data_IF_110848468719
#
_entry.id   IF_110848468719
#
_cell.length_a   1.000
_cell.length_b   1.000
_cell.length_c   1.000
_cell.angle_alpha   90.00
_cell.angle_beta   90.00
_cell.angle_gamma   90.00
#
_symmetry.space_group_name_H-M   'P 1'
#
loop_
_entity.id
_entity.type
_entity.pdbx_description
1 polymer ?
#
# COMPACT_ATOMS: atom_id res chain seq x y z
N UNK A 1 0.72 -3.20 -5.82
CA UNK A 1 1.82 -3.07 -7.06
C UNK A 1 3.21 -3.82 -6.56
N UNK A 2 3.33 -4.01 -7.80
CA UNK A 2 4.76 -5.27 -8.07
C UNK A 2 5.80 -4.27 -8.78
N UNK A 3 6.90 -4.55 -8.19
CA UNK A 3 8.31 -3.86 -8.64
C UNK A 3 9.20 -5.21 -8.72
N UNK A 4 9.89 -4.98 -10.17
CA UNK A 4 10.70 -6.28 -10.22
C UNK A 4 11.67 -6.28 -9.37
N UNK A 5 12.89 -7.97 -9.12
CA UNK A 5 13.41 -7.83 -8.03
C UNK A 5 14.44 -7.04 -7.90
N UNK A 6 14.91 -6.65 -9.30
CA UNK A 6 16.22 -6.11 -10.14
C UNK A 6 16.26 -4.73 -9.25
N UNK A 7 14.94 -4.13 -8.99
CA UNK A 7 15.03 -2.78 -9.04
C UNK A 7 14.70 -2.78 -7.37
N UNK A 8 14.53 -3.74 -6.64
CA UNK A 8 14.30 -3.42 -5.33
C UNK A 8 15.56 -2.71 -4.27
N UNK A 9 15.45 -1.84 -3.79
CA UNK A 9 16.31 -0.87 -3.05
C UNK A 9 16.65 0.13 -3.40
N UNK A 10 15.68 0.50 -4.70
CA UNK A 10 16.54 1.70 -5.67
C UNK A 10 15.42 3.20 -5.77
N UNK A 11 14.93 3.24 -4.49
CA UNK A 11 13.68 4.08 -4.42
C UNK A 11 12.25 4.15 -5.41
N UNK A 12 12.63 2.66 -6.59
CA UNK A 12 11.25 2.46 -7.60
C UNK A 12 9.77 2.57 -6.88
N UNK A 13 9.68 1.57 -5.91
CA UNK A 13 8.32 1.34 -4.70
C UNK A 13 8.10 2.86 -4.48
N UNK A 14 9.12 3.74 -4.07
CA UNK A 14 8.32 4.90 -3.17
C UNK A 14 8.00 5.80 -4.19
N UNK A 15 8.77 6.30 -5.91
CA UNK A 15 8.61 6.89 -6.59
C UNK A 15 7.04 6.51 -7.15
N UNK A 16 6.46 4.99 -7.46
CA UNK A 16 5.52 4.68 -7.69
C UNK A 16 4.06 5.31 -7.03
N UNK A 17 4.91 4.74 -5.37
CA UNK A 17 3.42 5.21 -4.39
C UNK A 17 3.01 6.28 -4.47
N UNK A 18 4.10 7.68 -4.70
CA UNK A 18 4.09 9.12 -4.92
C UNK A 18 2.98 9.29 -5.64
N UNK A 19 3.72 8.61 -7.16
CA UNK A 19 2.78 9.16 -8.11
C UNK A 19 1.06 8.55 -7.93
N UNK A 20 1.22 7.28 -7.56
CA UNK A 20 -0.42 7.13 -6.92
C UNK A 20 -1.10 8.63 -6.17
N UNK A 21 -0.35 8.43 -4.72
CA UNK A 21 -0.95 9.43 -4.42
C UNK A 21 -0.88 10.54 -4.71
N UNK A 22 -0.59 11.23 -5.56
CA UNK A 22 -0.36 12.40 -5.80
C UNK A 22 -1.40 12.55 -7.28
N UNK A 23 -1.08 11.20 -7.86
CA UNK A 23 -2.75 11.30 -8.83
C UNK A 23 -4.04 11.40 -8.42
N UNK A 24 -4.57 10.62 -7.10
CA UNK A 24 -5.20 10.78 -6.32
C UNK A 24 -5.74 11.65 -5.60
N UNK A 25 -5.03 12.38 -4.92
CA UNK A 25 -4.86 13.82 -4.65
C UNK A 25 -5.49 14.96 -5.38
N UNK A 26 -5.23 14.39 -7.01
CA UNK A 26 -5.48 15.65 -8.36
C UNK A 26 -6.73 14.90 -8.34
N UNK A 27 -7.54 14.13 -8.20
CA UNK A 27 -8.04 13.50 -8.72
C UNK A 27 -9.81 13.67 -7.45
N UNK A 28 -9.26 14.38 -6.34
CA UNK A 28 -10.22 14.69 -5.38
C UNK A 28 -10.15 13.33 -4.33
N UNK A 29 -9.39 12.32 -4.29
CA UNK A 29 -9.51 11.31 -3.26
C UNK A 29 -9.11 11.89 -2.37
N UNK A 30 -9.99 11.36 -1.08
CA UNK A 30 -9.45 11.69 0.33
C UNK A 30 -8.79 10.69 1.05
N UNK A 31 -8.45 9.56 0.21
CA UNK A 31 -7.49 8.50 1.05
C UNK A 31 -7.31 7.49 0.20
N UNK A 32 -6.11 6.66 0.20
CA UNK A 32 -5.58 5.45 -0.70
C UNK A 32 -6.05 4.13 0.38
N UNK A 33 -6.23 3.09 -0.29
CA UNK A 33 -6.43 1.98 0.85
C UNK A 33 -5.96 0.47 -0.54
N UNK A 34 -4.92 0.16 0.28
CA UNK A 34 -4.39 -1.14 -0.16
C UNK A 34 -4.51 -2.44 0.06
N UNK A 35 -4.19 -3.54 -0.22
CA UNK A 35 -4.55 -4.97 0.52
C UNK A 35 -2.84 -5.08 0.49
N UNK A 36 -2.67 -5.77 1.77
CA UNK A 36 -1.36 -6.96 1.56
C UNK A 36 -1.23 -8.20 1.90
N UNK A 37 -0.98 -8.94 1.32
CA UNK A 37 -0.99 -10.38 2.08
C UNK A 37 0.17 -10.56 3.52
N UNK A 38 -0.25 -11.31 4.26
CA UNK A 38 0.48 -11.96 5.95
C UNK A 38 2.13 -12.20 5.44
N UNK A 39 2.10 -12.98 4.22
CA UNK A 39 3.28 -13.40 4.25
C UNK A 39 4.17 -12.42 3.81
N UNK A 40 3.44 -11.66 3.49
CA UNK A 40 4.79 -10.22 2.17
C UNK A 40 4.70 -9.43 2.84
N UNK A 41 6.28 -9.51 4.64
CA UNK A 41 6.04 -8.81 5.23
C UNK A 41 7.23 -7.06 4.95
N UNK A 42 8.06 -7.73 4.19
CA UNK A 42 8.87 -6.80 3.35
C UNK A 42 8.08 -5.39 2.74
N UNK A 43 6.69 -6.12 1.98
CA UNK A 43 6.04 -4.98 1.50
C UNK A 43 5.12 -4.06 2.85
N UNK A 44 4.65 -5.22 3.80
CA UNK A 44 3.95 -4.29 4.52
C UNK A 44 5.02 -3.70 5.50
N UNK A 45 5.93 -3.68 5.72
CA UNK A 45 6.66 -2.89 6.25
C UNK A 45 7.44 -1.24 5.21
N UNK A 46 7.63 -1.66 3.94
CA UNK A 46 7.40 -0.65 2.84
C UNK A 46 6.35 0.36 3.25
N UNK A 47 4.79 0.15 3.12
CA UNK A 47 3.98 0.84 2.99
C UNK A 47 3.47 1.55 4.68
N UNK A 48 3.83 0.94 5.98
CA UNK A 48 3.74 1.42 6.82
C UNK A 48 5.24 2.59 7.20
N UNK A 49 6.27 2.39 6.90
CA UNK A 49 7.43 3.47 6.49
C UNK A 49 6.59 4.93 5.58
N UNK A 50 6.00 4.49 4.60
CA UNK A 50 4.99 5.61 4.00
C UNK A 50 4.25 6.50 3.83
N UNK A 51 3.82 5.77 5.44
CA UNK A 51 2.92 6.63 6.32
C UNK A 51 1.16 5.65 6.16
N UNK A 52 1.08 4.47 5.62
CA UNK A 52 -0.35 4.09 5.49
C UNK A 52 -0.21 3.09 6.50
N UNK A 53 -1.38 2.75 7.13
CA UNK A 53 -1.90 2.43 8.73
C UNK A 53 -2.75 1.22 8.28
N UNK A 54 -3.12 0.35 8.96
CA UNK A 54 -4.25 -0.88 8.87
C UNK A 54 -5.05 -0.31 9.63
N UNK A 55 -6.33 -0.96 9.01
CA UNK A 55 -7.68 -0.49 8.85
C UNK A 55 -8.44 -2.05 10.12
N UNK A 56 -7.37 -2.35 10.51
CA UNK A 56 -8.04 -3.44 11.43
C UNK A 56 -8.97 -4.38 10.58
N UNK A 57 -9.04 -4.39 9.06
CA UNK A 57 -10.24 -4.95 8.00
C UNK A 57 -8.99 -6.50 7.72
N UNK A 58 -9.55 -7.85 7.38
CA UNK A 58 -8.91 -8.17 7.34
C UNK A 58 -9.99 -9.46 6.37
N UNK A 59 -9.41 -9.89 5.16
CA UNK A 59 -9.83 -10.94 4.67
C UNK A 59 -9.41 -12.06 4.15
N UNK A 60 -9.53 -12.99 4.24
CA UNK A 60 -9.13 -14.84 3.49
C UNK A 60 -8.45 -14.11 1.94
N UNK A 61 -7.36 -15.22 1.64
CA UNK A 61 -6.71 -15.21 0.34
C UNK A 61 -7.49 -15.56 -0.67
N UNK A 62 -7.93 -14.76 -1.66
CA UNK A 62 -8.87 -15.40 -2.48
C UNK A 62 -8.53 -17.12 -2.95
N UNK A 63 -7.46 -17.68 -2.86
CA UNK A 63 -7.03 -18.96 -3.73
C UNK A 63 -6.45 -19.59 -2.47
N UNK A 64 -6.65 -19.30 -1.23
CA UNK A 64 -5.71 -20.15 0.04
C UNK A 64 -6.13 -19.89 1.08
N UNK A 65 -7.23 -20.13 1.69
CA UNK A 65 -8.28 -19.85 2.82
C UNK A 65 -7.44 -19.47 4.29
N UNK A 66 -6.28 -20.61 4.54
CA UNK A 66 -5.26 -20.45 5.56
C UNK A 66 -4.62 -18.94 5.35
N UNK A 67 -4.12 -18.48 4.22
CA UNK A 67 -3.46 -17.06 4.27
C UNK A 67 -4.65 -15.77 4.48
N UNK A 68 -4.32 -14.71 4.75
CA UNK A 68 -5.24 -13.48 4.97
C UNK A 68 -4.14 -12.31 4.23
N UNK A 69 -5.23 -11.53 3.86
CA UNK A 69 -5.15 -10.26 3.48
C UNK A 69 -5.59 -9.05 4.11
N UNK A 70 -4.67 -7.99 4.90
CA UNK A 70 -4.72 -6.99 5.59
C UNK A 70 -5.05 -5.57 4.67
N UNK A 71 -5.70 -4.83 4.93
CA UNK A 71 -5.94 -3.54 4.61
C UNK A 71 -5.45 -2.17 5.28
N UNK A 72 -4.83 -1.34 4.69
CA UNK A 72 -4.03 -0.49 4.84
C UNK A 72 -4.46 0.65 4.12
N UNK A 73 -4.32 1.89 4.85
CA UNK A 73 -4.95 3.05 4.12
C UNK A 73 -3.91 4.17 4.09
N UNK A 74 -3.84 5.52 3.80
CA UNK A 74 -2.91 6.63 3.79
C UNK A 74 -4.06 7.37 4.03
N UNK A 75 -4.50 8.74 4.76
CA UNK A 75 -5.20 9.95 4.29
C UNK A 75 -4.55 10.31 3.62
N UNK A 76 -5.51 11.18 2.62
CA UNK A 76 -4.91 12.36 1.51
C UNK A 76 -4.97 13.37 2.56
N UNK A 77 -4.17 14.76 2.52
CA UNK A 77 -4.28 16.17 2.98
C UNK A 77 -4.15 16.73 1.89
N UNK A 78 -5.58 16.97 2.30
CA UNK A 78 -5.04 18.62 1.00
C UNK A 78 -4.57 19.64 1.48
N UNK A 79 -3.48 20.05 0.79
CA UNK A 79 -2.90 21.06 1.07
C UNK A 79 -4.01 22.15 1.69
N UNK A 80 -3.90 23.06 3.07
CA UNK A 80 -4.09 23.76 3.64
C UNK A 80 -4.19 25.41 2.94
#
# INVERSE_FOLDING_TARGET
MWVDRAWRGEGVAEALVDAVLSWSLSRGATSVALWVFDGNSAARRFYERVGFRPVGRREPHPQKTERFRECLRIELRSGS
#
